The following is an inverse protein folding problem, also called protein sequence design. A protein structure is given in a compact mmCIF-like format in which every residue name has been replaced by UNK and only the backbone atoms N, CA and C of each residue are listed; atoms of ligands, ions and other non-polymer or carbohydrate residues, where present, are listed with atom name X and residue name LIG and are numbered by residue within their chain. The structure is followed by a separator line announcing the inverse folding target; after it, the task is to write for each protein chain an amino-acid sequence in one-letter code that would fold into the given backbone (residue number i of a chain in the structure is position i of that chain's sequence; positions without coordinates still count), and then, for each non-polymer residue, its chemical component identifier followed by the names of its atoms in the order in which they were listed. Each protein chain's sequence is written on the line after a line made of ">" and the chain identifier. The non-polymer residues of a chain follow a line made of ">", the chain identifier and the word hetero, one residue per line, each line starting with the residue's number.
data_IF_374594841994
#
_entry.id   IF_374594841994
#
_cell.length_a   1.000
_cell.length_b   1.000
_cell.length_c   1.000
_cell.angle_alpha   90.00
_cell.angle_beta   90.00
_cell.angle_gamma   90.00
#
_symmetry.space_group_name_H-M   'P 1'
#
loop_
_entity.id
_entity.type
_entity.pdbx_description
1 polymer ?
2 non-polymer ?
3 water ?
#
# COMPACT_ATOMS: atom_id res chain seq x y z
N UNK A 5 10.89 9.03 23.85
CA UNK A 5 10.54 7.62 23.42
C UNK A 5 9.10 7.40 22.90
N UNK A 6 8.32 8.47 22.85
CA UNK A 6 7.15 8.49 22.00
C UNK A 6 7.56 9.05 20.63
N UNK A 7 7.30 8.27 19.56
CA UNK A 7 7.56 8.65 18.16
C UNK A 7 6.99 10.00 17.76
N UNK A 8 7.68 10.65 16.81
CA UNK A 8 7.46 12.01 16.46
C UNK A 8 7.29 11.96 14.97
N UNK A 9 6.25 12.68 14.48
CA UNK A 9 5.94 12.84 13.08
C UNK A 9 5.91 14.33 12.61
N UNK A 10 6.49 14.56 11.42
CA UNK A 10 6.67 15.89 10.87
C UNK A 10 5.75 15.93 9.68
N UNK A 11 4.73 16.76 9.74
CA UNK A 11 3.75 16.85 8.66
C UNK A 11 3.92 18.25 8.09
N UNK A 12 4.41 18.39 6.86
CA UNK A 12 4.33 19.73 6.19
C UNK A 12 2.87 20.09 5.79
N UNK A 13 2.54 21.37 5.79
CA UNK A 13 1.16 21.84 5.48
C UNK A 13 0.08 21.26 6.39
N UNK A 14 0.43 21.04 7.66
CA UNK A 14 -0.53 20.52 8.64
C UNK A 14 -1.75 21.43 8.86
N UNK A 15 -1.62 22.70 8.52
CA UNK A 15 -2.60 23.70 8.92
C UNK A 15 -3.93 23.45 8.24
N UNK A 16 -3.92 23.22 6.95
CA UNK A 16 -5.23 23.13 6.35
C UNK A 16 -5.55 22.11 5.30
N UNK A 17 -6.64 21.42 5.65
CA UNK A 17 -7.33 20.25 5.07
C UNK A 17 -6.67 18.85 5.14
N UNK A 18 -5.90 18.44 4.15
CA UNK A 18 -5.46 17.06 4.12
C UNK A 18 -4.39 16.90 5.19
N UNK A 19 -3.47 17.88 5.24
CA UNK A 19 -2.52 18.01 6.31
C UNK A 19 -3.13 17.84 7.67
N UNK A 20 -4.21 18.54 7.96
CA UNK A 20 -4.79 18.46 9.34
C UNK A 20 -5.24 17.03 9.64
N UNK A 21 -6.01 16.45 8.71
CA UNK A 21 -6.53 15.08 8.84
C UNK A 21 -5.40 14.15 9.24
N UNK A 22 -4.35 14.16 8.44
CA UNK A 22 -3.20 13.33 8.57
C UNK A 22 -2.49 13.54 9.89
N UNK A 23 -2.35 14.82 10.25
CA UNK A 23 -1.74 15.11 11.53
C UNK A 23 -2.68 14.61 12.62
N UNK A 24 -3.97 14.88 12.48
CA UNK A 24 -4.92 14.42 13.49
C UNK A 24 -4.92 12.90 13.65
N UNK A 25 -4.96 12.20 12.51
CA UNK A 25 -4.96 10.76 12.47
C UNK A 25 -3.69 10.24 13.12
N UNK A 26 -2.55 10.76 12.71
CA UNK A 26 -1.27 10.30 13.25
C UNK A 26 -1.21 10.55 14.76
N UNK A 27 -1.70 11.72 15.17
CA UNK A 27 -1.76 12.09 16.57
C UNK A 27 -2.65 11.14 17.34
N UNK A 28 -3.85 10.88 16.81
CA UNK A 28 -4.75 9.88 17.43
C UNK A 28 -4.17 8.47 17.53
N UNK A 29 -3.02 8.18 16.90
CA UNK A 29 -2.30 6.89 17.07
C UNK A 29 -1.23 7.01 18.10
N UNK A 30 -0.97 8.22 18.57
CA UNK A 30 0.01 8.44 19.64
C UNK A 30 1.41 8.91 19.29
N UNK A 31 1.62 9.40 18.06
CA UNK A 31 2.84 10.13 17.76
C UNK A 31 2.71 11.50 18.33
N UNK A 32 3.84 12.05 18.68
CA UNK A 32 3.96 13.48 18.87
C UNK A 32 4.12 14.07 17.45
N UNK A 33 3.41 15.16 17.23
CA UNK A 33 3.29 15.72 15.94
C UNK A 33 3.88 17.13 15.87
N UNK A 34 4.63 17.41 14.80
CA UNK A 34 5.14 18.73 14.51
C UNK A 34 4.44 19.28 13.27
N UNK A 35 3.60 20.29 13.47
CA UNK A 35 2.62 20.81 12.50
C UNK A 35 3.15 22.01 11.74
N UNK A 36 3.73 21.80 10.57
CA UNK A 36 4.36 22.86 9.86
C UNK A 36 3.27 23.79 9.34
N UNK A 37 3.49 25.09 9.29
CA UNK A 37 2.62 25.98 8.49
C UNK A 37 3.50 27.11 7.98
N UNK A 38 2.95 27.85 7.04
CA UNK A 38 3.68 28.94 6.48
C UNK A 38 2.96 30.24 6.79
N UNK A 39 1.75 30.38 6.26
CA UNK A 39 0.96 31.58 6.41
C UNK A 39 -0.18 31.40 7.44
N UNK A 40 -0.68 30.17 7.60
CA UNK A 40 -1.87 30.00 8.41
C UNK A 40 -1.54 29.73 9.86
N UNK A 41 -1.23 30.82 10.55
CA UNK A 41 -0.97 30.75 11.97
C UNK A 41 -2.21 30.34 12.76
N UNK A 42 -3.39 30.91 12.44
CA UNK A 42 -4.55 30.65 13.27
C UNK A 42 -4.74 29.14 13.28
N UNK A 43 -4.95 28.59 12.08
CA UNK A 43 -5.08 27.14 11.88
C UNK A 43 -4.00 26.28 12.59
N UNK A 44 -2.73 26.61 12.45
CA UNK A 44 -1.72 25.74 13.13
C UNK A 44 -1.78 25.79 14.64
N UNK A 45 -1.88 27.00 15.21
CA UNK A 45 -2.06 27.13 16.68
C UNK A 45 -3.36 26.59 17.27
N UNK A 46 -4.52 26.89 16.63
CA UNK A 46 -5.80 26.28 17.01
C UNK A 46 -5.61 24.77 17.08
N UNK A 47 -5.20 24.18 15.94
CA UNK A 47 -5.05 22.74 15.88
C UNK A 47 -4.09 22.20 16.94
N UNK A 48 -2.93 22.86 17.12
CA UNK A 48 -1.97 22.41 18.14
C UNK A 48 -2.53 22.45 19.54
N UNK A 49 -3.34 23.48 19.84
CA UNK A 49 -3.95 23.63 21.16
C UNK A 49 -4.92 22.48 21.42
N UNK A 50 -5.87 22.27 20.50
CA UNK A 50 -6.77 21.12 20.55
C UNK A 50 -6.03 19.81 20.90
N UNK A 51 -4.92 19.56 20.21
CA UNK A 51 -4.19 18.30 20.38
C UNK A 51 -3.49 18.24 21.69
N UNK A 52 -2.90 19.37 22.07
CA UNK A 52 -2.16 19.42 23.33
C UNK A 52 -3.18 19.33 24.45
N UNK A 53 -4.38 19.86 24.19
CA UNK A 53 -5.51 19.70 25.10
C UNK A 53 -5.73 18.22 25.40
N UNK A 54 -5.82 17.38 24.36
CA UNK A 54 -6.12 15.94 24.53
C UNK A 54 -5.01 15.17 25.19
N UNK A 55 -3.77 15.61 25.00
CA UNK A 55 -2.57 14.94 25.53
C UNK A 55 -1.43 15.97 25.60
N UNK A 56 -0.81 16.14 26.77
CA UNK A 56 0.12 17.25 26.95
C UNK A 56 1.48 17.03 26.32
N UNK A 57 1.98 18.07 25.66
CA UNK A 57 3.28 18.08 25.03
C UNK A 57 3.31 17.09 23.88
N UNK A 58 2.21 17.10 23.13
CA UNK A 58 2.05 16.12 22.05
C UNK A 58 2.03 16.75 20.64
N UNK A 59 2.05 18.07 20.58
CA UNK A 59 1.97 18.79 19.32
C UNK A 59 2.63 20.16 19.41
N UNK A 60 3.32 20.61 18.35
CA UNK A 60 3.74 22.03 18.27
C UNK A 60 3.62 22.64 16.89
N UNK A 61 3.34 23.94 16.80
CA UNK A 61 3.34 24.46 15.44
C UNK A 61 4.73 24.92 15.09
N UNK A 62 5.15 24.85 13.83
CA UNK A 62 6.50 25.30 13.51
C UNK A 62 6.44 25.88 12.17
N UNK A 63 6.98 27.09 12.06
CA UNK A 63 6.84 27.94 10.89
C UNK A 63 8.02 27.83 9.94
N UNK A 64 7.72 27.82 8.65
CA UNK A 64 8.71 27.73 7.59
C UNK A 64 8.15 28.16 6.24
N UNK A 65 8.97 28.90 5.48
CA UNK A 65 8.72 29.13 4.07
C UNK A 65 9.38 28.00 3.28
N UNK A 66 8.56 27.26 2.56
CA UNK A 66 9.05 26.13 1.77
C UNK A 66 8.93 26.41 0.28
N UNK A 67 8.77 27.69 -0.10
CA UNK A 67 8.85 28.16 -1.51
C UNK A 67 10.30 28.11 -2.04
N UNK A 68 10.46 28.16 -3.37
CA UNK A 68 11.75 27.95 -4.00
C UNK A 68 12.40 29.26 -4.39
N UNK A 69 13.30 29.77 -3.53
CA UNK A 69 13.76 31.17 -3.64
C UNK A 69 14.32 31.66 -2.31
N UNK A 81 23.90 34.10 3.12
CA UNK A 81 22.92 34.10 2.03
C UNK A 81 21.60 34.75 2.49
N UNK A 82 20.76 35.28 1.54
CA UNK A 82 19.32 35.20 1.86
C UNK A 82 19.09 33.67 1.96
N UNK A 83 18.22 33.22 2.88
CA UNK A 83 18.27 31.80 3.32
C UNK A 83 17.92 30.85 2.19
N UNK A 84 18.80 29.87 1.94
CA UNK A 84 18.50 28.84 0.90
C UNK A 84 17.37 27.91 1.34
N UNK A 85 16.58 27.37 0.40
CA UNK A 85 15.55 26.37 0.69
C UNK A 85 16.08 25.20 1.51
N UNK A 86 17.22 24.66 1.08
CA UNK A 86 17.96 23.69 1.88
C UNK A 86 17.99 24.10 3.36
N UNK A 87 18.61 25.21 3.72
CA UNK A 87 18.69 25.57 5.12
C UNK A 87 17.31 25.66 5.81
N UNK A 88 16.31 26.21 5.14
CA UNK A 88 15.01 26.34 5.77
C UNK A 88 14.45 24.96 6.08
N UNK A 89 14.69 24.02 5.16
CA UNK A 89 14.21 22.64 5.27
C UNK A 89 15.00 21.95 6.37
N UNK A 90 16.33 22.09 6.37
CA UNK A 90 17.13 21.61 7.51
C UNK A 90 16.67 22.09 8.87
N UNK A 91 16.35 23.39 9.02
CA UNK A 91 15.91 23.96 10.34
C UNK A 91 14.56 23.47 10.80
N UNK A 92 13.61 23.34 9.87
CA UNK A 92 12.34 22.75 10.22
C UNK A 92 12.52 21.31 10.78
N UNK A 93 13.32 20.50 10.12
CA UNK A 93 13.56 19.17 10.61
C UNK A 93 14.30 19.25 11.98
N UNK A 94 15.11 20.28 12.15
CA UNK A 94 15.87 20.48 13.39
C UNK A 94 14.97 20.88 14.54
N UNK A 95 13.86 21.58 14.23
CA UNK A 95 12.89 21.99 15.24
C UNK A 95 12.18 20.84 15.95
N UNK A 96 12.14 19.66 15.31
CA UNK A 96 11.74 18.42 15.95
C UNK A 96 12.81 17.90 16.92
N UNK A 97 14.07 17.80 16.49
CA UNK A 97 15.08 17.22 17.39
C UNK A 97 15.18 18.00 18.67
N UNK A 98 15.73 19.22 18.57
CA UNK A 98 15.57 20.29 19.56
C UNK A 98 14.39 20.07 20.48
N UNK A 99 13.16 20.09 19.94
CA UNK A 99 12.03 20.00 20.85
C UNK A 99 11.85 18.64 21.50
N UNK A 100 11.96 17.53 20.75
CA UNK A 100 11.57 16.18 21.28
C UNK A 100 12.66 15.13 21.27
N UNK A 101 13.81 15.41 20.66
CA UNK A 101 14.93 14.48 20.68
C UNK A 101 15.05 13.59 19.47
N UNK A 102 13.99 13.49 18.66
CA UNK A 102 13.94 12.55 17.53
C UNK A 102 12.98 13.04 16.42
N UNK A 103 13.08 12.47 15.21
CA UNK A 103 12.03 12.65 14.17
C UNK A 103 11.90 11.40 13.29
N UNK A 104 10.84 10.65 13.51
CA UNK A 104 10.65 9.30 12.93
C UNK A 104 9.82 9.22 11.63
N UNK A 105 8.95 10.20 11.36
CA UNK A 105 8.00 10.15 10.23
C UNK A 105 7.91 11.48 9.46
N UNK A 106 8.11 11.46 8.15
CA UNK A 106 7.93 12.70 7.47
C UNK A 106 6.72 12.57 6.48
N UNK A 107 5.77 13.47 6.56
CA UNK A 107 4.68 13.48 5.51
C UNK A 107 4.81 14.71 4.64
N UNK A 108 5.16 14.59 3.36
CA UNK A 108 5.29 15.79 2.52
C UNK A 108 3.91 16.10 1.76
N UNK A 109 3.13 17.06 2.29
CA UNK A 109 2.03 17.68 1.55
C UNK A 109 2.56 18.79 0.69
N UNK A 110 2.06 18.84 -0.55
CA UNK A 110 2.67 19.71 -1.54
C UNK A 110 2.43 21.17 -1.19
N UNK A 111 1.36 21.42 -0.44
CA UNK A 111 1.01 22.80 -0.03
C UNK A 111 0.10 22.78 1.23
N UNK A 133 -0.83 35.92 -18.46
CA UNK A 133 0.27 36.88 -18.41
C UNK A 133 1.60 36.14 -18.34
N UNK A 134 2.66 36.92 -18.05
CA UNK A 134 3.98 36.39 -17.70
C UNK A 134 3.92 35.93 -16.26
N UNK A 135 3.01 36.54 -15.51
CA UNK A 135 2.98 36.40 -14.05
C UNK A 135 2.55 35.00 -13.62
N UNK A 136 1.47 34.49 -14.21
CA UNK A 136 1.00 33.14 -13.93
C UNK A 136 2.11 32.15 -14.17
N UNK A 137 2.91 32.46 -15.18
CA UNK A 137 3.91 31.56 -15.69
C UNK A 137 5.12 31.45 -14.80
N UNK A 138 5.59 32.57 -14.30
CA UNK A 138 6.71 32.55 -13.39
C UNK A 138 6.29 31.94 -12.05
N UNK A 139 5.03 32.16 -11.67
CA UNK A 139 4.50 31.64 -10.41
C UNK A 139 4.26 30.14 -10.52
N UNK A 140 3.81 29.72 -11.70
CA UNK A 140 3.68 28.30 -11.98
C UNK A 140 5.05 27.58 -12.00
N UNK A 141 6.12 28.29 -12.39
CA UNK A 141 7.48 27.77 -12.28
C UNK A 141 7.94 27.64 -10.82
N UNK A 142 7.75 28.73 -10.08
CA UNK A 142 8.15 28.78 -8.69
C UNK A 142 7.50 27.65 -7.95
N UNK A 143 6.17 27.51 -8.13
CA UNK A 143 5.39 26.44 -7.50
C UNK A 143 5.95 25.03 -7.75
N UNK A 144 6.09 24.70 -9.04
CA UNK A 144 6.71 23.47 -9.51
C UNK A 144 8.01 23.16 -8.77
N UNK A 145 8.92 24.11 -8.71
CA UNK A 145 10.22 23.79 -8.17
C UNK A 145 10.09 23.61 -6.67
N UNK A 146 9.12 24.32 -6.12
CA UNK A 146 8.97 24.32 -4.69
C UNK A 146 8.49 22.96 -4.26
N UNK A 147 7.45 22.45 -4.93
CA UNK A 147 6.91 21.10 -4.68
C UNK A 147 7.86 19.88 -4.86
N UNK A 148 8.92 20.03 -5.66
CA UNK A 148 9.79 18.94 -5.94
C UNK A 148 10.93 19.05 -4.90
N UNK A 149 11.52 20.24 -4.83
CA UNK A 149 12.69 20.48 -4.07
C UNK A 149 12.45 20.50 -2.56
N UNK A 150 11.38 21.16 -2.11
CA UNK A 150 11.18 21.16 -0.68
C UNK A 150 11.16 19.74 -0.15
N UNK A 151 10.36 18.81 -0.74
CA UNK A 151 10.45 17.44 -0.26
C UNK A 151 11.84 16.86 -0.39
N UNK A 152 12.56 17.21 -1.44
CA UNK A 152 13.82 16.58 -1.71
C UNK A 152 14.76 16.91 -0.56
N UNK A 153 14.86 18.21 -0.26
CA UNK A 153 15.61 18.73 0.86
C UNK A 153 15.15 18.27 2.20
N UNK A 154 13.87 18.26 2.39
CA UNK A 154 13.36 17.68 3.64
C UNK A 154 13.84 16.27 3.83
N UNK A 155 13.85 15.49 2.75
CA UNK A 155 14.24 14.10 2.84
C UNK A 155 15.72 14.04 3.09
N UNK A 156 16.51 14.90 2.45
CA UNK A 156 17.92 14.99 2.76
C UNK A 156 18.17 15.24 4.25
N UNK A 157 17.45 16.19 4.86
CA UNK A 157 17.79 16.58 6.21
C UNK A 157 17.39 15.48 7.15
N UNK A 158 16.13 15.06 7.04
CA UNK A 158 15.68 13.93 7.81
C UNK A 158 16.77 12.86 7.91
N UNK A 159 17.25 12.48 6.74
CA UNK A 159 18.15 11.38 6.57
C UNK A 159 19.57 11.66 7.11
N UNK A 160 20.03 12.92 7.03
CA UNK A 160 21.30 13.31 7.61
C UNK A 160 21.17 13.22 9.11
N UNK A 161 20.03 13.64 9.65
CA UNK A 161 19.85 13.53 11.10
C UNK A 161 19.91 12.08 11.58
N UNK A 162 19.18 11.20 10.88
CA UNK A 162 19.28 9.76 11.15
C UNK A 162 20.72 9.31 11.14
N UNK A 163 21.47 9.59 10.07
CA UNK A 163 22.86 9.16 9.97
C UNK A 163 23.80 9.69 11.08
N UNK A 164 23.61 10.92 11.57
CA UNK A 164 24.38 11.42 12.71
C UNK A 164 24.07 10.77 14.05
N UNK A 165 22.97 10.06 14.15
CA UNK A 165 22.61 9.46 15.43
C UNK A 165 23.49 8.23 15.58
N UNK A 166 24.10 8.05 16.77
CA UNK A 166 24.88 6.82 16.87
C UNK A 166 23.94 5.62 16.66
N UNK A 167 24.47 4.62 15.95
CA UNK A 167 23.80 3.36 15.59
C UNK A 167 22.76 2.87 16.61
N UNK A 168 23.20 2.58 17.83
CA UNK A 168 22.33 2.00 18.86
C UNK A 168 21.31 2.99 19.37
N UNK A 169 21.27 4.17 18.81
CA UNK A 169 20.43 5.15 19.43
C UNK A 169 19.29 5.60 18.55
N UNK A 170 19.23 5.05 17.34
CA UNK A 170 18.19 5.38 16.36
C UNK A 170 16.81 4.77 16.71
N UNK A 171 15.73 5.30 16.15
CA UNK A 171 14.39 4.70 16.30
C UNK A 171 14.27 3.44 15.45
N UNK A 172 13.18 2.71 15.60
CA UNK A 172 13.10 1.37 15.02
C UNK A 172 12.28 1.36 13.75
N UNK A 173 11.63 2.47 13.42
CA UNK A 173 10.74 2.52 12.29
C UNK A 173 10.60 3.89 11.56
N UNK A 174 11.64 4.25 10.81
CA UNK A 174 11.66 5.47 10.05
C UNK A 174 10.82 5.33 8.73
N UNK A 175 9.82 6.21 8.54
CA UNK A 175 9.12 6.22 7.23
C UNK A 175 8.73 7.57 6.72
N UNK A 176 8.81 7.70 5.38
CA UNK A 176 8.55 8.91 4.68
C UNK A 176 7.41 8.72 3.70
N UNK A 177 6.46 9.65 3.66
CA UNK A 177 5.28 9.54 2.74
C UNK A 177 5.17 10.80 1.83
N UNK A 178 5.32 10.64 0.52
CA UNK A 178 5.14 11.78 -0.35
C UNK A 178 3.69 11.85 -0.92
N UNK A 179 2.91 12.84 -0.47
CA UNK A 179 1.54 13.00 -0.98
C UNK A 179 1.58 13.62 -2.36
N UNK A 180 0.77 13.10 -3.26
CA UNK A 180 0.51 13.74 -4.56
C UNK A 180 -0.95 14.11 -4.55
N UNK A 181 -1.25 15.32 -5.00
CA UNK A 181 -2.61 15.86 -4.90
C UNK A 181 -3.24 15.76 -6.26
N UNK A 182 -4.58 15.75 -6.30
CA UNK A 182 -5.33 15.78 -7.56
C UNK A 182 -5.13 17.09 -8.32
N UNK A 183 -5.28 17.02 -9.64
CA UNK A 183 -5.06 18.19 -10.50
C UNK A 183 -6.01 19.28 -10.07
N UNK A 184 -7.22 18.86 -9.70
CA UNK A 184 -8.30 19.76 -9.34
C UNK A 184 -8.08 20.58 -8.05
N UNK A 185 -7.22 20.11 -7.14
CA UNK A 185 -6.98 20.81 -5.86
C UNK A 185 -5.74 21.73 -5.86
N UNK A 186 -5.07 21.84 -7.00
CA UNK A 186 -4.02 22.85 -7.13
C UNK A 186 -4.22 23.55 -8.48
N UNK A 187 -5.14 24.55 -8.52
CA UNK A 187 -5.68 25.09 -9.79
C UNK A 187 -4.71 25.89 -10.68
N UNK A 188 -3.61 26.39 -10.12
CA UNK A 188 -2.64 27.23 -10.87
C UNK A 188 -1.77 26.48 -11.93
N UNK A 189 -1.99 25.17 -12.10
CA UNK A 189 -1.12 24.36 -12.92
C UNK A 189 -1.86 23.80 -14.14
N UNK A 190 -1.29 23.95 -15.33
CA UNK A 190 -1.82 23.27 -16.53
C UNK A 190 -1.61 21.75 -16.44
N UNK A 191 -2.33 20.99 -17.26
CA UNK A 191 -2.14 19.56 -17.25
C UNK A 191 -0.64 19.23 -17.31
N UNK A 192 0.04 19.82 -18.29
CA UNK A 192 1.42 19.47 -18.52
C UNK A 192 2.34 19.64 -17.31
N UNK A 193 2.27 20.80 -16.67
CA UNK A 193 3.21 21.11 -15.61
C UNK A 193 2.88 20.24 -14.39
N UNK A 194 1.60 19.91 -14.24
CA UNK A 194 1.19 18.97 -13.22
C UNK A 194 1.84 17.60 -13.40
N UNK A 195 1.73 17.06 -14.62
CA UNK A 195 2.32 15.77 -14.92
C UNK A 195 3.84 15.82 -14.66
N UNK A 196 4.48 16.87 -15.12
CA UNK A 196 5.87 17.09 -14.78
C UNK A 196 6.14 16.90 -13.29
N UNK A 197 5.33 17.61 -12.50
CA UNK A 197 5.51 17.60 -11.05
C UNK A 197 5.23 16.21 -10.47
N UNK A 198 4.14 15.58 -10.90
CA UNK A 198 3.91 14.17 -10.53
C UNK A 198 5.11 13.25 -10.85
N UNK A 199 5.70 13.45 -12.04
CA UNK A 199 6.87 12.71 -12.46
C UNK A 199 8.09 12.93 -11.59
N UNK A 200 8.41 14.19 -11.27
CA UNK A 200 9.50 14.46 -10.32
C UNK A 200 9.34 13.72 -9.00
N UNK A 201 8.11 13.77 -8.47
CA UNK A 201 7.77 13.14 -7.20
C UNK A 201 7.77 11.61 -7.20
N UNK A 202 7.41 10.99 -8.30
CA UNK A 202 7.51 9.56 -8.30
C UNK A 202 8.97 9.15 -8.34
N UNK A 203 9.77 9.90 -9.10
CA UNK A 203 11.19 9.68 -9.16
C UNK A 203 11.82 9.71 -7.77
N UNK A 204 11.62 10.82 -7.03
CA UNK A 204 12.09 10.94 -5.66
C UNK A 204 11.66 9.77 -4.78
N UNK A 205 10.40 9.36 -4.87
CA UNK A 205 9.99 8.27 -3.98
C UNK A 205 10.78 6.99 -4.27
N UNK A 206 10.85 6.62 -5.55
CA UNK A 206 11.44 5.35 -5.93
C UNK A 206 12.96 5.40 -5.73
N UNK A 207 13.56 6.51 -6.12
CA UNK A 207 14.96 6.82 -5.90
C UNK A 207 15.44 6.82 -4.43
N UNK A 208 14.68 7.53 -3.59
CA UNK A 208 15.04 7.73 -2.21
C UNK A 208 14.85 6.46 -1.42
N UNK A 209 13.83 5.67 -1.79
CA UNK A 209 13.66 4.33 -1.24
C UNK A 209 14.95 3.48 -1.39
N UNK A 210 15.44 3.36 -2.61
CA UNK A 210 16.63 2.64 -2.90
C UNK A 210 17.80 3.28 -2.16
N UNK A 211 17.93 4.62 -2.30
CA UNK A 211 19.11 5.32 -1.73
C UNK A 211 19.21 5.29 -0.19
N UNK A 212 18.06 5.32 0.50
CA UNK A 212 18.07 5.34 1.97
C UNK A 212 17.90 3.96 2.63
N UNK A 213 17.63 2.95 1.84
CA UNK A 213 17.39 1.63 2.38
C UNK A 213 18.46 1.17 3.38
N UNK A 214 19.76 1.50 3.17
CA UNK A 214 20.80 1.22 4.20
C UNK A 214 20.59 1.90 5.55
N UNK A 215 20.03 3.10 5.59
CA UNK A 215 19.65 3.67 6.89
C UNK A 215 18.33 3.16 7.46
N UNK A 216 17.76 2.10 6.85
CA UNK A 216 16.41 1.56 7.27
C UNK A 216 15.33 2.66 7.30
N UNK A 217 15.32 3.47 6.24
CA UNK A 217 14.33 4.51 6.07
C UNK A 217 13.55 4.21 4.83
N UNK A 218 12.24 4.12 5.00
CA UNK A 218 11.29 3.74 3.95
C UNK A 218 10.66 4.99 3.38
N UNK A 219 10.47 4.96 2.08
CA UNK A 219 9.90 6.08 1.39
C UNK A 219 8.84 5.55 0.47
N UNK A 220 7.63 6.13 0.57
CA UNK A 220 6.48 5.71 -0.17
C UNK A 220 5.61 6.92 -0.57
N UNK A 221 4.64 6.72 -1.46
CA UNK A 221 3.76 7.82 -1.90
C UNK A 221 2.28 7.52 -1.89
N UNK A 222 1.47 8.49 -1.59
CA UNK A 222 0.05 8.35 -1.73
C UNK A 222 -0.40 9.30 -2.81
N UNK A 223 -1.20 8.81 -3.74
CA UNK A 223 -1.67 9.62 -4.87
C UNK A 223 -3.02 9.15 -5.33
N UNK A 224 -3.68 9.90 -6.23
CA UNK A 224 -5.05 9.56 -6.63
C UNK A 224 -5.11 8.44 -7.64
N UNK A 225 -6.15 7.61 -7.56
CA UNK A 225 -6.38 6.53 -8.52
C UNK A 225 -6.83 7.03 -9.88
N UNK A 226 -6.97 6.15 -10.86
CA UNK A 226 -7.37 6.61 -12.21
C UNK A 226 -8.81 6.23 -12.54
N UNK A 255 -11.33 11.55 7.24
CA UNK A 255 -9.91 11.33 6.96
C UNK A 255 -9.71 10.11 6.04
N UNK A 256 -10.08 10.30 4.77
CA UNK A 256 -9.88 9.26 3.75
C UNK A 256 -8.49 8.58 3.76
N UNK A 257 -7.44 9.39 3.64
CA UNK A 257 -6.14 8.91 3.29
C UNK A 257 -5.27 8.74 4.51
N UNK A 258 -5.78 9.15 5.67
CA UNK A 258 -4.94 9.10 6.85
C UNK A 258 -4.68 7.66 7.27
N UNK A 259 -5.63 6.78 7.01
CA UNK A 259 -5.42 5.37 7.39
C UNK A 259 -4.31 4.63 6.66
N UNK A 260 -4.11 5.00 5.40
CA UNK A 260 -3.03 4.54 4.53
C UNK A 260 -1.70 5.05 5.06
N UNK A 261 -1.72 6.33 5.49
CA UNK A 261 -0.54 6.95 6.09
C UNK A 261 -0.22 6.22 7.37
N UNK A 262 -1.24 6.01 8.21
CA UNK A 262 -1.02 5.29 9.45
C UNK A 262 -0.45 3.94 9.14
N UNK A 263 -0.90 3.34 8.05
CA UNK A 263 -0.45 2.00 7.77
C UNK A 263 1.00 1.98 7.32
N UNK A 264 1.28 2.83 6.34
CA UNK A 264 2.64 2.90 5.85
C UNK A 264 3.63 3.18 6.95
N UNK A 265 3.20 3.96 7.96
CA UNK A 265 4.09 4.36 9.04
C UNK A 265 4.15 3.29 10.12
N UNK A 266 3.17 2.39 10.10
CA UNK A 266 3.01 1.38 11.12
C UNK A 266 4.06 0.28 10.99
N UNK A 267 4.27 -0.43 12.08
CA UNK A 267 5.30 -1.47 12.17
C UNK A 267 4.94 -2.65 11.27
N UNK A 268 3.67 -2.70 10.85
CA UNK A 268 3.22 -3.72 9.95
C UNK A 268 3.68 -3.50 8.52
N UNK A 269 4.20 -2.31 8.22
CA UNK A 269 4.71 -2.02 6.89
C UNK A 269 6.22 -2.01 6.86
N UNK A 270 6.84 -2.71 7.79
CA UNK A 270 8.33 -2.64 7.89
C UNK A 270 9.06 -2.91 6.56
N UNK A 271 8.44 -3.67 5.65
CA UNK A 271 9.10 -4.05 4.39
C UNK A 271 8.56 -3.44 3.14
N UNK A 272 7.59 -2.53 3.32
CA UNK A 272 7.03 -1.78 2.21
C UNK A 272 7.88 -0.54 1.96
N UNK A 273 8.52 -0.42 0.81
CA UNK A 273 9.18 0.81 0.45
C UNK A 273 9.07 1.03 -1.07
N UNK A 274 9.31 2.24 -1.56
CA UNK A 274 9.26 2.47 -3.02
C UNK A 274 7.88 2.22 -3.65
N UNK A 275 6.82 2.20 -2.84
CA UNK A 275 5.45 2.05 -3.33
C UNK A 275 4.70 3.37 -3.50
N UNK A 276 4.00 3.42 -4.61
CA UNK A 276 3.10 4.51 -4.92
C UNK A 276 1.70 3.93 -4.72
N UNK A 277 1.08 4.30 -3.61
CA UNK A 277 -0.25 3.83 -3.29
C UNK A 277 -1.31 4.65 -4.01
N UNK A 278 -2.35 3.98 -4.49
CA UNK A 278 -3.34 4.67 -5.34
C UNK A 278 -4.70 4.71 -4.69
N UNK A 279 -5.14 5.91 -4.43
CA UNK A 279 -6.25 6.09 -3.55
C UNK A 279 -7.27 6.94 -4.25
N UNK A 280 -8.44 6.38 -4.51
CA UNK A 280 -9.65 7.21 -4.79
C UNK A 280 -10.90 6.42 -4.45
N UNK B 5 -22.88 -11.53 9.48
CA UNK B 5 -21.51 -11.27 8.88
C UNK B 5 -20.31 -12.00 9.56
N UNK B 6 -19.78 -13.00 8.87
CA UNK B 6 -18.38 -13.35 9.03
C UNK B 6 -17.78 -13.53 7.61
N UNK B 7 -16.84 -12.67 7.22
CA UNK B 7 -16.29 -12.66 5.84
C UNK B 7 -15.55 -13.90 5.45
N UNK B 8 -15.50 -14.14 4.13
CA UNK B 8 -14.86 -15.31 3.58
C UNK B 8 -13.75 -15.03 2.52
N UNK B 9 -12.59 -15.69 2.78
CA UNK B 9 -11.39 -15.57 1.93
C UNK B 9 -11.00 -16.87 1.28
N UNK B 10 -10.71 -16.77 0.00
CA UNK B 10 -10.28 -17.89 -0.85
C UNK B 10 -8.80 -17.66 -1.14
N UNK B 11 -7.95 -18.55 -0.70
CA UNK B 11 -6.54 -18.36 -0.96
C UNK B 11 -6.05 -19.45 -1.89
N UNK B 12 -5.80 -19.12 -3.17
CA UNK B 12 -5.33 -20.19 -4.02
C UNK B 12 -3.92 -20.58 -3.59
N UNK B 13 -3.41 -21.72 -4.04
CA UNK B 13 -2.11 -22.30 -3.58
C UNK B 13 -1.98 -22.20 -2.09
N UNK B 14 -3.00 -22.55 -1.33
CA UNK B 14 -3.04 -22.29 0.13
C UNK B 14 -2.14 -23.14 1.08
N UNK B 15 -1.49 -24.17 0.57
CA UNK B 15 -0.62 -24.96 1.48
C UNK B 15 0.85 -24.74 1.15
N UNK B 16 1.11 -24.15 -0.03
CA UNK B 16 2.44 -23.67 -0.35
C UNK B 16 2.97 -22.73 0.77
N UNK B 17 4.25 -22.42 0.66
CA UNK B 17 5.01 -21.62 1.63
C UNK B 17 4.31 -20.30 1.97
N UNK B 18 4.11 -19.46 0.94
CA UNK B 18 3.48 -18.15 1.11
C UNK B 18 2.04 -18.29 1.50
N UNK B 19 1.28 -19.00 0.66
CA UNK B 19 -0.17 -19.11 0.78
C UNK B 19 -0.66 -19.48 2.16
N UNK B 20 0.04 -20.41 2.76
CA UNK B 20 -0.29 -20.83 4.09
C UNK B 20 -0.23 -19.65 5.07
N UNK B 21 0.83 -18.85 4.96
CA UNK B 21 1.05 -17.74 5.88
C UNK B 21 -0.05 -16.73 5.71
N UNK B 22 -0.34 -16.40 4.47
CA UNK B 22 -1.47 -15.56 4.18
C UNK B 22 -2.74 -16.13 4.80
N UNK B 23 -2.97 -17.41 4.57
CA UNK B 23 -4.15 -18.09 5.14
C UNK B 23 -4.20 -18.02 6.65
N UNK B 24 -3.10 -18.37 7.36
CA UNK B 24 -3.06 -18.28 8.84
C UNK B 24 -3.35 -16.88 9.29
N UNK B 25 -2.76 -15.92 8.62
CA UNK B 25 -2.99 -14.52 8.89
C UNK B 25 -4.38 -14.00 8.61
N UNK B 26 -5.00 -14.38 7.50
CA UNK B 26 -6.39 -13.93 7.25
C UNK B 26 -7.32 -14.60 8.24
N UNK B 27 -6.93 -15.79 8.70
CA UNK B 27 -7.80 -16.51 9.62
C UNK B 27 -7.72 -15.94 11.03
N UNK B 28 -6.49 -15.71 11.51
CA UNK B 28 -6.26 -14.97 12.76
C UNK B 28 -7.08 -13.67 12.83
N UNK B 29 -7.21 -12.97 11.71
CA UNK B 29 -8.02 -11.76 11.70
C UNK B 29 -9.50 -12.03 11.81
N UNK B 30 -9.95 -13.27 11.67
CA UNK B 30 -11.37 -13.57 11.82
C UNK B 30 -12.10 -13.85 10.51
N UNK B 31 -11.32 -14.17 9.49
CA UNK B 31 -11.88 -14.63 8.25
C UNK B 31 -12.11 -16.14 8.25
N UNK B 32 -13.23 -16.59 7.68
CA UNK B 32 -13.33 -17.99 7.33
C UNK B 32 -12.55 -18.27 6.03
N UNK B 33 -11.63 -19.23 6.02
CA UNK B 33 -10.81 -19.44 4.86
C UNK B 33 -11.25 -20.67 4.03
N UNK B 34 -11.17 -20.57 2.70
CA UNK B 34 -11.19 -21.74 1.79
C UNK B 34 -9.74 -22.02 1.35
N UNK B 35 -9.19 -23.18 1.67
CA UNK B 35 -7.75 -23.47 1.47
C UNK B 35 -7.56 -24.28 0.20
N UNK B 36 -7.30 -23.62 -0.91
CA UNK B 36 -7.23 -24.30 -2.19
C UNK B 36 -6.01 -25.19 -2.36
N UNK B 37 -6.18 -26.28 -3.13
CA UNK B 37 -5.07 -27.22 -3.42
C UNK B 37 -5.29 -28.04 -4.67
N UNK B 38 -4.19 -28.60 -5.15
CA UNK B 38 -4.16 -29.54 -6.25
C UNK B 38 -3.47 -30.78 -5.70
N UNK B 39 -2.14 -30.77 -5.72
CA UNK B 39 -1.27 -31.89 -5.31
C UNK B 39 -1.35 -32.17 -3.80
N UNK B 40 -1.29 -31.11 -3.00
CA UNK B 40 -0.94 -31.20 -1.58
C UNK B 40 -2.11 -31.41 -0.59
N UNK B 41 -3.00 -32.37 -0.90
CA UNK B 41 -4.18 -32.62 -0.06
C UNK B 41 -3.85 -32.81 1.41
N UNK B 42 -2.82 -33.57 1.72
CA UNK B 42 -2.54 -33.80 3.13
C UNK B 42 -2.33 -32.49 3.92
N UNK B 43 -1.44 -31.64 3.44
CA UNK B 43 -1.12 -30.37 4.11
C UNK B 43 -2.31 -29.40 4.16
N UNK B 44 -3.17 -29.47 3.16
CA UNK B 44 -4.42 -28.73 3.16
C UNK B 44 -5.19 -29.10 4.39
N UNK B 45 -5.31 -30.40 4.62
CA UNK B 45 -6.12 -30.89 5.73
C UNK B 45 -5.47 -30.62 7.09
N UNK B 46 -4.15 -30.70 7.19
CA UNK B 46 -3.47 -30.31 8.44
C UNK B 46 -3.81 -28.87 8.81
N UNK B 47 -3.64 -27.98 7.83
CA UNK B 47 -3.94 -26.60 8.06
C UNK B 47 -5.41 -26.40 8.46
N UNK B 48 -6.33 -27.06 7.75
CA UNK B 48 -7.76 -26.98 8.07
C UNK B 48 -8.05 -27.53 9.46
N UNK B 49 -7.25 -28.54 9.83
CA UNK B 49 -7.39 -29.18 11.13
C UNK B 49 -7.05 -28.17 12.20
N UNK B 50 -5.94 -27.46 11.97
CA UNK B 50 -5.40 -26.54 12.96
C UNK B 50 -6.37 -25.36 13.21
N UNK B 51 -7.00 -24.88 12.15
CA UNK B 51 -7.82 -23.66 12.25
C UNK B 51 -9.23 -23.90 12.76
N UNK B 52 -9.88 -24.90 12.17
CA UNK B 52 -11.19 -25.34 12.66
C UNK B 52 -11.12 -25.74 14.14
N UNK B 53 -10.11 -26.54 14.49
CA UNK B 53 -9.85 -26.84 15.88
C UNK B 53 -9.73 -25.58 16.75
N UNK B 54 -8.96 -24.59 16.29
CA UNK B 54 -8.89 -23.29 16.96
C UNK B 54 -10.23 -22.56 16.95
N UNK B 55 -10.97 -22.67 15.84
CA UNK B 55 -12.29 -22.01 15.68
C UNK B 55 -13.13 -22.79 14.63
N UNK B 56 -14.26 -23.37 15.07
CA UNK B 56 -14.92 -24.43 14.30
C UNK B 56 -15.67 -23.98 13.04
N UNK B 57 -15.60 -24.81 11.99
CA UNK B 57 -16.16 -24.55 10.65
C UNK B 57 -15.72 -23.20 10.06
N UNK B 58 -14.42 -22.94 10.24
CA UNK B 58 -13.88 -21.65 9.86
C UNK B 58 -12.91 -21.82 8.68
N UNK B 59 -12.84 -23.04 8.15
CA UNK B 59 -11.83 -23.44 7.15
C UNK B 59 -12.31 -24.64 6.38
N UNK B 60 -12.16 -24.62 5.06
CA UNK B 60 -12.29 -25.83 4.31
C UNK B 60 -11.19 -25.95 3.29
N UNK B 61 -10.64 -27.15 3.14
CA UNK B 61 -9.86 -27.46 1.96
C UNK B 61 -10.75 -27.68 0.78
N UNK B 62 -10.24 -27.38 -0.41
CA UNK B 62 -10.95 -27.64 -1.60
C UNK B 62 -9.94 -27.83 -2.69
N UNK B 63 -10.03 -28.96 -3.38
CA UNK B 63 -9.20 -29.25 -4.51
C UNK B 63 -9.70 -28.61 -5.82
N UNK B 64 -8.77 -28.12 -6.64
CA UNK B 64 -9.09 -27.49 -7.92
C UNK B 64 -7.85 -27.62 -8.75
N UNK B 65 -8.01 -27.82 -10.05
CA UNK B 65 -6.84 -27.96 -10.88
C UNK B 65 -6.64 -26.62 -11.53
N UNK B 66 -5.54 -25.95 -11.18
CA UNK B 66 -5.32 -24.59 -11.72
C UNK B 66 -4.42 -24.56 -12.95
N UNK B 67 -4.05 -25.74 -13.44
CA UNK B 67 -3.26 -25.89 -14.67
C UNK B 67 -3.95 -25.39 -15.93
N UNK B 68 -3.21 -25.35 -17.02
CA UNK B 68 -3.66 -24.82 -18.30
C UNK B 68 -4.60 -25.78 -19.03
N UNK B 69 -4.23 -27.07 -18.99
CA UNK B 69 -5.12 -28.21 -19.29
C UNK B 69 -5.18 -29.13 -18.06
N UNK B 70 -6.40 -29.53 -17.67
CA UNK B 70 -6.59 -30.49 -16.57
C UNK B 70 -6.14 -31.91 -16.96
N UNK B 82 -12.79 -32.77 -21.71
CA UNK B 82 -11.79 -31.71 -21.57
C UNK B 82 -12.38 -30.46 -20.84
N UNK B 83 -12.10 -30.30 -19.54
CA UNK B 83 -12.77 -29.22 -18.80
C UNK B 83 -11.95 -27.95 -18.85
N UNK B 84 -12.55 -26.86 -19.33
CA UNK B 84 -11.85 -25.59 -19.38
C UNK B 84 -11.43 -25.06 -18.00
N UNK B 85 -10.28 -24.40 -17.99
CA UNK B 85 -9.84 -23.59 -16.89
C UNK B 85 -10.94 -22.58 -16.51
N UNK B 86 -11.50 -21.87 -17.47
CA UNK B 86 -12.64 -20.99 -17.18
C UNK B 86 -13.66 -21.64 -16.27
N UNK B 87 -14.07 -22.86 -16.57
CA UNK B 87 -15.04 -23.55 -15.73
C UNK B 87 -14.44 -24.05 -14.36
N UNK B 88 -13.21 -24.57 -14.37
CA UNK B 88 -12.62 -25.10 -13.14
C UNK B 88 -12.48 -23.95 -12.10
N UNK B 89 -12.08 -22.79 -12.58
CA UNK B 89 -12.03 -21.59 -11.81
C UNK B 89 -13.37 -21.18 -11.22
N UNK B 90 -14.42 -21.13 -12.07
CA UNK B 90 -15.77 -20.82 -11.61
C UNK B 90 -16.27 -21.79 -10.55
N UNK B 91 -15.83 -23.03 -10.66
CA UNK B 91 -16.21 -24.05 -9.68
C UNK B 91 -15.52 -23.84 -8.34
N UNK B 92 -14.27 -23.38 -8.41
CA UNK B 92 -13.50 -23.10 -7.16
C UNK B 92 -14.23 -22.01 -6.40
N UNK B 93 -14.64 -20.95 -7.09
CA UNK B 93 -15.30 -19.84 -6.39
C UNK B 93 -16.64 -20.34 -5.84
N UNK B 94 -17.35 -21.12 -6.66
CA UNK B 94 -18.58 -21.81 -6.23
C UNK B 94 -18.41 -22.64 -4.94
N UNK B 95 -17.31 -23.36 -4.77
CA UNK B 95 -17.17 -24.08 -3.51
C UNK B 95 -17.47 -23.14 -2.34
N UNK B 96 -16.96 -21.90 -2.38
CA UNK B 96 -17.17 -20.92 -1.31
C UNK B 96 -18.64 -20.57 -1.08
N UNK B 97 -19.35 -20.30 -2.18
CA UNK B 97 -20.77 -20.00 -2.04
C UNK B 97 -21.57 -21.21 -1.57
N UNK B 98 -21.30 -22.40 -2.11
CA UNK B 98 -22.05 -23.57 -1.70
C UNK B 98 -21.94 -23.69 -0.20
N UNK B 99 -20.74 -23.48 0.33
CA UNK B 99 -20.47 -23.85 1.71
C UNK B 99 -20.75 -22.75 2.69
N UNK B 100 -20.48 -21.49 2.31
CA UNK B 100 -20.80 -20.40 3.21
C UNK B 100 -21.75 -19.36 2.51
N UNK B 101 -22.07 -19.54 1.26
CA UNK B 101 -23.00 -18.61 0.66
C UNK B 101 -22.52 -17.19 0.43
N UNK B 102 -21.20 -16.97 0.39
CA UNK B 102 -20.59 -15.65 0.07
C UNK B 102 -19.08 -15.85 -0.21
N UNK B 103 -18.45 -14.91 -0.93
CA UNK B 103 -16.96 -14.90 -1.05
C UNK B 103 -16.45 -13.45 -1.14
N UNK B 104 -15.84 -12.97 -0.07
CA UNK B 104 -15.50 -11.54 0.03
C UNK B 104 -14.07 -11.24 -0.40
N UNK B 105 -13.20 -12.25 -0.38
CA UNK B 105 -11.80 -12.05 -0.61
C UNK B 105 -11.20 -13.15 -1.45
N UNK B 106 -10.53 -12.73 -2.53
CA UNK B 106 -9.76 -13.61 -3.36
C UNK B 106 -8.29 -13.23 -3.26
N UNK B 107 -7.44 -14.20 -2.93
CA UNK B 107 -6.00 -14.03 -3.08
C UNK B 107 -5.37 -14.99 -4.10
N UNK B 108 -5.03 -14.49 -5.27
CA UNK B 108 -4.31 -15.25 -6.27
C UNK B 108 -2.80 -15.42 -5.95
N UNK B 109 -2.45 -16.47 -5.21
CA UNK B 109 -1.05 -16.78 -4.91
C UNK B 109 -0.60 -17.91 -5.79
N UNK B 133 15.33 -28.76 -24.92
CA UNK B 133 14.31 -29.80 -24.78
C UNK B 133 12.90 -29.21 -24.86
N UNK B 134 12.01 -29.88 -25.59
CA UNK B 134 10.61 -29.42 -25.71
C UNK B 134 9.92 -29.55 -24.38
N UNK B 135 10.36 -30.56 -23.64
CA UNK B 135 9.90 -30.86 -22.30
C UNK B 135 9.80 -29.59 -21.47
N UNK B 136 10.96 -28.98 -21.24
CA UNK B 136 11.11 -27.72 -20.50
C UNK B 136 10.30 -26.52 -21.07
N UNK B 137 10.28 -26.36 -22.39
CA UNK B 137 9.63 -25.21 -23.06
C UNK B 137 8.12 -25.19 -22.97
N UNK B 138 7.49 -26.29 -23.36
CA UNK B 138 6.04 -26.46 -23.23
C UNK B 138 5.65 -26.26 -21.76
N UNK B 139 6.52 -26.71 -20.86
CA UNK B 139 6.31 -26.54 -19.44
C UNK B 139 6.28 -25.07 -19.06
N UNK B 140 7.30 -24.33 -19.45
CA UNK B 140 7.35 -22.91 -19.12
C UNK B 140 6.15 -22.14 -19.75
N UNK B 141 5.82 -22.46 -20.99
CA UNK B 141 4.66 -21.84 -21.63
C UNK B 141 3.38 -22.09 -20.86
N UNK B 142 3.26 -23.28 -20.26
CA UNK B 142 2.06 -23.65 -19.52
C UNK B 142 1.98 -22.96 -18.18
N UNK B 143 3.11 -22.92 -17.47
CA UNK B 143 3.21 -22.16 -16.22
C UNK B 143 2.92 -20.68 -16.52
N UNK B 144 3.26 -20.24 -17.72
CA UNK B 144 2.97 -18.87 -18.05
C UNK B 144 1.45 -18.67 -18.18
N UNK B 145 0.81 -19.52 -18.99
CA UNK B 145 -0.65 -19.51 -19.24
C UNK B 145 -1.54 -19.50 -18.01
N UNK B 146 -1.29 -20.41 -17.06
CA UNK B 146 -2.16 -20.55 -15.91
C UNK B 146 -1.88 -19.48 -14.90
N UNK B 147 -0.63 -19.00 -14.88
CA UNK B 147 -0.31 -17.93 -13.96
C UNK B 147 -0.88 -16.61 -14.35
N UNK B 148 -1.25 -16.45 -15.62
CA UNK B 148 -1.94 -15.26 -16.06
C UNK B 148 -3.46 -15.53 -16.16
N UNK B 149 -3.81 -16.57 -16.87
CA UNK B 149 -5.18 -16.96 -17.09
C UNK B 149 -6.00 -17.47 -15.86
N UNK B 150 -5.39 -18.20 -14.94
CA UNK B 150 -6.13 -18.60 -13.73
C UNK B 150 -6.61 -17.40 -12.95
N UNK B 151 -5.70 -16.42 -12.68
CA UNK B 151 -6.20 -15.25 -11.97
C UNK B 151 -7.29 -14.55 -12.77
N UNK B 152 -7.09 -14.43 -14.05
CA UNK B 152 -8.10 -13.75 -14.85
C UNK B 152 -9.51 -14.36 -14.61
N UNK B 153 -9.60 -15.69 -14.65
CA UNK B 153 -10.86 -16.42 -14.62
C UNK B 153 -11.36 -16.54 -13.21
N UNK B 154 -10.41 -16.59 -12.26
CA UNK B 154 -10.84 -16.58 -10.87
C UNK B 154 -11.49 -15.23 -10.55
N UNK B 155 -11.09 -14.19 -11.25
CA UNK B 155 -11.65 -12.85 -11.03
C UNK B 155 -12.97 -12.64 -11.82
N UNK B 156 -13.08 -13.19 -13.02
CA UNK B 156 -14.37 -13.15 -13.69
C UNK B 156 -15.43 -13.80 -12.84
N UNK B 157 -15.06 -14.93 -12.23
CA UNK B 157 -15.99 -15.73 -11.47
C UNK B 157 -16.38 -14.97 -10.23
N UNK B 158 -15.39 -14.45 -9.55
CA UNK B 158 -15.64 -13.77 -8.28
C UNK B 158 -16.64 -12.63 -8.49
N UNK B 159 -16.40 -11.85 -9.52
CA UNK B 159 -17.21 -10.71 -9.83
C UNK B 159 -18.60 -11.12 -10.29
N UNK B 160 -18.70 -12.13 -11.15
CA UNK B 160 -19.99 -12.64 -11.62
C UNK B 160 -20.93 -12.91 -10.43
N UNK B 161 -20.45 -13.65 -9.45
CA UNK B 161 -21.25 -13.95 -8.27
C UNK B 161 -21.71 -12.71 -7.51
N UNK B 162 -20.79 -11.78 -7.27
CA UNK B 162 -21.10 -10.51 -6.60
C UNK B 162 -22.18 -9.80 -7.43
N UNK B 163 -21.95 -9.72 -8.73
CA UNK B 163 -22.97 -9.24 -9.68
C UNK B 163 -24.35 -9.87 -9.49
N UNK B 164 -24.40 -11.17 -9.15
CA UNK B 164 -25.64 -11.91 -9.03
C UNK B 164 -26.27 -11.81 -7.67
N UNK B 165 -25.45 -11.88 -6.61
CA UNK B 165 -25.94 -11.49 -5.28
C UNK B 165 -26.78 -10.18 -5.41
N UNK B 166 -27.96 -10.12 -4.74
CA UNK B 166 -28.74 -8.87 -4.68
C UNK B 166 -28.12 -7.83 -3.75
N UNK B 167 -28.41 -6.55 -4.04
CA UNK B 167 -27.78 -5.42 -3.36
C UNK B 167 -27.83 -5.54 -1.85
N UNK B 168 -28.99 -5.91 -1.33
CA UNK B 168 -29.20 -5.96 0.10
C UNK B 168 -28.26 -6.96 0.76
N UNK B 169 -27.98 -8.06 0.07
CA UNK B 169 -27.28 -9.18 0.70
C UNK B 169 -25.76 -9.22 0.43
N UNK B 170 -25.25 -8.23 -0.29
CA UNK B 170 -23.83 -8.14 -0.57
C UNK B 170 -23.07 -7.72 0.66
N UNK B 171 -21.84 -8.25 0.81
CA UNK B 171 -20.95 -7.90 1.91
C UNK B 171 -20.49 -6.49 1.65
N UNK B 172 -19.64 -5.94 2.52
CA UNK B 172 -19.33 -4.50 2.40
C UNK B 172 -17.92 -4.18 1.96
N UNK B 173 -17.09 -5.22 1.76
CA UNK B 173 -15.69 -4.98 1.52
C UNK B 173 -15.03 -6.10 0.67
N UNK B 174 -15.28 -6.05 -0.63
CA UNK B 174 -14.71 -6.99 -1.57
C UNK B 174 -13.37 -6.51 -2.10
N UNK B 175 -12.32 -7.25 -1.77
CA UNK B 175 -10.97 -6.96 -2.27
C UNK B 175 -10.27 -8.19 -2.85
N UNK B 176 -9.48 -8.00 -3.91
CA UNK B 176 -8.82 -9.05 -4.61
C UNK B 176 -7.34 -8.64 -4.56
N UNK B 177 -6.46 -9.56 -4.19
CA UNK B 177 -5.01 -9.34 -4.24
C UNK B 177 -4.32 -10.36 -5.16
N UNK B 178 -3.59 -9.87 -6.16
CA UNK B 178 -2.79 -10.71 -7.05
C UNK B 178 -1.36 -10.81 -6.54
N UNK B 179 -0.86 -12.00 -6.25
CA UNK B 179 0.53 -12.03 -5.75
C UNK B 179 1.40 -12.16 -6.96
N UNK B 180 2.56 -11.51 -6.93
CA UNK B 180 3.64 -11.85 -7.84
C UNK B 180 4.85 -12.21 -7.00
N UNK B 181 5.73 -13.06 -7.52
CA UNK B 181 6.81 -13.63 -6.72
C UNK B 181 8.20 -13.36 -7.25
N UNK B 182 9.20 -13.44 -6.38
CA UNK B 182 10.61 -13.37 -6.79
C UNK B 182 10.94 -14.43 -7.85
N UNK B 183 12.16 -14.42 -8.38
CA UNK B 183 12.60 -15.48 -9.30
C UNK B 183 12.79 -16.81 -8.57
N UNK B 184 13.39 -16.79 -7.38
CA UNK B 184 13.65 -18.03 -6.60
C UNK B 184 12.41 -18.94 -6.50
N UNK B 185 11.23 -18.33 -6.36
CA UNK B 185 9.95 -19.05 -6.25
C UNK B 185 9.26 -19.44 -7.59
N UNK B 186 9.77 -18.93 -8.70
CA UNK B 186 9.41 -19.45 -10.02
C UNK B 186 10.70 -20.01 -10.68
N UNK B 187 11.33 -21.08 -10.06
CA UNK B 187 12.76 -21.39 -10.32
C UNK B 187 13.00 -21.99 -11.70
N UNK B 188 12.02 -22.76 -12.17
CA UNK B 188 12.07 -23.37 -13.50
C UNK B 188 11.87 -22.29 -14.57
N UNK B 189 12.70 -21.24 -14.49
CA UNK B 189 12.54 -19.99 -15.29
C UNK B 189 13.82 -19.31 -15.84
N UNK B 190 13.64 -18.69 -17.00
CA UNK B 190 14.58 -17.73 -17.52
C UNK B 190 14.04 -16.36 -17.15
N UNK B 191 14.92 -15.37 -17.17
CA UNK B 191 14.52 -14.02 -16.84
C UNK B 191 13.26 -13.54 -17.61
N UNK B 192 13.27 -13.69 -18.93
CA UNK B 192 12.24 -13.11 -19.78
C UNK B 192 10.84 -13.59 -19.50
N UNK B 193 10.65 -14.89 -19.37
CA UNK B 193 9.29 -15.39 -19.22
C UNK B 193 8.66 -14.80 -17.96
N UNK B 194 9.48 -14.75 -16.92
CA UNK B 194 9.09 -14.20 -15.63
C UNK B 194 8.55 -12.77 -15.73
N UNK B 195 9.30 -11.95 -16.45
CA UNK B 195 8.93 -10.58 -16.77
C UNK B 195 7.66 -10.45 -17.62
N UNK B 196 7.39 -11.40 -18.50
CA UNK B 196 6.10 -11.40 -19.20
C UNK B 196 4.97 -11.65 -18.24
N UNK B 197 5.13 -12.63 -17.38
CA UNK B 197 4.07 -12.96 -16.47
C UNK B 197 3.84 -11.78 -15.54
N UNK B 198 4.89 -11.26 -14.89
CA UNK B 198 4.68 -10.04 -14.08
C UNK B 198 3.82 -9.01 -14.85
N UNK B 199 4.11 -8.80 -16.14
CA UNK B 199 3.52 -7.75 -16.97
C UNK B 199 2.03 -7.90 -17.18
N UNK B 200 1.58 -9.04 -17.68
CA UNK B 200 0.18 -9.35 -17.69
C UNK B 200 -0.51 -9.28 -16.32
N UNK B 201 0.20 -9.70 -15.26
CA UNK B 201 -0.43 -9.71 -13.93
C UNK B 201 -0.68 -8.29 -13.54
N UNK B 202 0.37 -7.50 -13.79
CA UNK B 202 0.37 -6.05 -13.58
C UNK B 202 -0.85 -5.38 -14.29
N UNK B 203 -1.13 -5.75 -15.55
CA UNK B 203 -2.27 -5.20 -16.28
C UNK B 203 -3.59 -5.76 -15.83
N UNK B 204 -3.59 -6.99 -15.30
CA UNK B 204 -4.79 -7.55 -14.74
C UNK B 204 -5.21 -6.64 -13.61
N UNK B 205 -4.30 -6.49 -12.64
CA UNK B 205 -4.55 -5.66 -11.48
C UNK B 205 -5.09 -4.26 -11.82
N UNK B 206 -4.42 -3.50 -12.69
CA UNK B 206 -4.84 -2.12 -12.95
C UNK B 206 -6.15 -2.11 -13.70
N UNK B 207 -6.27 -2.95 -14.69
CA UNK B 207 -7.49 -3.01 -15.52
C UNK B 207 -8.79 -3.44 -14.83
N UNK B 208 -8.71 -4.43 -13.93
CA UNK B 208 -9.88 -4.90 -13.22
C UNK B 208 -10.27 -3.92 -12.15
N UNK B 209 -9.25 -3.35 -11.52
CA UNK B 209 -9.40 -2.26 -10.54
C UNK B 209 -10.42 -1.29 -11.06
N UNK B 210 -10.18 -0.90 -12.30
CA UNK B 210 -11.08 -0.04 -13.08
C UNK B 210 -12.42 -0.71 -13.41
N UNK B 211 -12.43 -1.60 -14.39
CA UNK B 211 -13.64 -2.34 -14.75
C UNK B 211 -14.57 -2.78 -13.58
N UNK B 212 -13.99 -3.15 -12.44
CA UNK B 212 -14.74 -3.72 -11.30
C UNK B 212 -15.03 -2.73 -10.19
N UNK B 213 -14.82 -1.44 -10.43
CA UNK B 213 -15.09 -0.49 -9.35
C UNK B 213 -16.62 -0.24 -9.17
N UNK B 214 -17.40 -0.30 -10.27
CA UNK B 214 -18.84 -0.17 -10.09
C UNK B 214 -19.46 -1.13 -9.09
N UNK B 215 -18.98 -2.36 -9.02
CA UNK B 215 -19.46 -3.34 -8.05
C UNK B 215 -18.71 -3.26 -6.73
N UNK B 216 -17.96 -2.18 -6.50
CA UNK B 216 -17.21 -2.06 -5.21
C UNK B 216 -16.14 -3.15 -4.96
N UNK B 217 -15.50 -3.61 -6.02
CA UNK B 217 -14.45 -4.61 -5.83
C UNK B 217 -13.06 -3.98 -6.02
N UNK B 218 -12.32 -3.85 -4.93
CA UNK B 218 -10.92 -3.43 -5.06
C UNK B 218 -10.04 -4.58 -5.57
N UNK B 219 -9.01 -4.22 -6.34
CA UNK B 219 -8.10 -5.17 -6.91
C UNK B 219 -6.78 -4.50 -6.77
N UNK B 220 -5.86 -5.18 -6.07
CA UNK B 220 -4.49 -4.73 -5.87
C UNK B 220 -3.44 -5.82 -6.00
N UNK B 221 -2.16 -5.45 -6.07
CA UNK B 221 -1.09 -6.44 -6.22
C UNK B 221 -0.04 -6.31 -5.14
N UNK B 222 0.62 -7.41 -4.83
CA UNK B 222 1.86 -7.32 -4.03
C UNK B 222 3.01 -8.11 -4.62
N UNK B 223 4.08 -7.44 -4.96
CA UNK B 223 5.25 -8.10 -5.49
C UNK B 223 6.52 -7.66 -4.81
N UNK B 224 7.65 -8.28 -5.15
CA UNK B 224 8.92 -7.65 -4.80
C UNK B 224 9.04 -6.45 -5.74
N UNK B 225 9.72 -5.36 -5.40
CA UNK B 225 10.92 -5.32 -4.56
C UNK B 225 12.04 -5.15 -5.59
N UNK B 226 11.65 -4.72 -6.79
CA UNK B 226 12.48 -4.65 -8.02
C UNK B 226 12.91 -6.02 -8.57
N UNK B 253 9.79 -12.39 5.34
CA UNK B 253 9.08 -13.60 5.79
C UNK B 253 7.63 -13.68 5.31
N UNK B 254 7.03 -14.85 5.56
CA UNK B 254 5.62 -15.15 5.25
C UNK B 254 4.69 -14.25 6.06
N UNK B 255 5.00 -14.17 7.35
CA UNK B 255 4.38 -13.23 8.30
C UNK B 255 4.36 -11.80 7.75
N UNK B 256 5.29 -11.50 6.86
CA UNK B 256 5.46 -10.16 6.38
C UNK B 256 4.47 -9.73 5.31
N UNK B 257 4.37 -10.48 4.20
CA UNK B 257 3.43 -10.11 3.15
C UNK B 257 2.07 -10.20 3.74
N UNK B 258 1.92 -11.08 4.72
CA UNK B 258 0.58 -11.31 5.22
C UNK B 258 -0.06 -10.03 5.74
N UNK B 259 0.71 -9.20 6.44
CA UNK B 259 0.23 -7.92 7.00
C UNK B 259 -0.24 -6.92 5.94
N UNK B 260 0.49 -6.89 4.84
CA UNK B 260 0.08 -6.15 3.66
C UNK B 260 -1.27 -6.62 3.12
N UNK B 261 -1.38 -7.94 2.96
CA UNK B 261 -2.64 -8.59 2.51
C UNK B 261 -3.77 -8.26 3.47
N UNK B 262 -3.51 -8.40 4.76
CA UNK B 262 -4.52 -8.05 5.74
C UNK B 262 -4.94 -6.60 5.70
N UNK B 263 -3.99 -5.71 5.45
CA UNK B 263 -4.36 -4.33 5.39
C UNK B 263 -5.17 -4.13 4.11
N UNK B 264 -4.71 -4.65 2.98
CA UNK B 264 -5.46 -4.34 1.76
C UNK B 264 -6.87 -4.92 1.84
N UNK B 265 -7.00 -6.06 2.51
CA UNK B 265 -8.32 -6.61 2.70
C UNK B 265 -9.08 -5.89 3.79
N UNK B 266 -8.41 -5.22 4.74
CA UNK B 266 -9.12 -4.52 5.83
C UNK B 266 -9.97 -3.31 5.38
N UNK B 267 -10.83 -2.81 6.28
CA UNK B 267 -11.70 -1.64 6.01
C UNK B 267 -10.86 -0.40 5.91
N UNK B 268 -9.65 -0.48 6.48
CA UNK B 268 -8.75 0.64 6.36
C UNK B 268 -8.49 0.95 4.89
N UNK B 269 -8.44 -0.07 4.04
CA UNK B 269 -8.06 0.13 2.64
C UNK B 269 -9.22 0.35 1.67
N UNK B 270 -10.35 0.83 2.17
CA UNK B 270 -11.55 0.95 1.29
C UNK B 270 -11.29 1.75 0.04
N UNK B 271 -10.46 2.79 0.13
CA UNK B 271 -10.30 3.64 -1.03
C UNK B 271 -9.09 3.35 -1.91
N UNK B 272 -8.56 2.16 -1.73
CA UNK B 272 -7.34 1.76 -2.39
C UNK B 272 -7.58 0.70 -3.46
N UNK B 273 -7.27 1.00 -4.70
CA UNK B 273 -7.49 0.05 -5.77
C UNK B 273 -6.45 0.36 -6.78
N UNK B 274 -6.11 -0.56 -7.68
CA UNK B 274 -5.12 -0.25 -8.73
C UNK B 274 -3.68 -0.31 -8.20
N UNK B 275 -3.46 -0.71 -6.97
CA UNK B 275 -2.17 -0.38 -6.47
C UNK B 275 -1.27 -1.57 -6.44
N UNK B 276 -0.10 -1.45 -7.01
CA UNK B 276 0.91 -2.52 -6.91
C UNK B 276 1.81 -2.36 -5.72
N UNK B 277 1.55 -3.05 -4.63
CA UNK B 277 2.51 -2.92 -3.48
C UNK B 277 3.85 -3.60 -3.69
N UNK B 278 4.93 -2.96 -3.28
CA UNK B 278 6.28 -3.54 -3.40
C UNK B 278 6.80 -3.89 -2.02
N UNK B 279 7.59 -4.98 -1.88
CA UNK B 279 8.01 -5.49 -0.57
C UNK B 279 9.52 -5.92 -0.44
N UNK B 280 9.87 -6.64 0.62
CA UNK B 280 11.30 -6.99 0.91
C UNK B 280 11.49 -8.08 1.99
X LIG C 1 0.05 27.34 4.97
X LIG C 1 0.30 27.76 6.34
X LIG C 1 -1.36 27.56 4.63
X LIG C 1 0.43 25.93 4.88
X LIG C 1 0.85 28.20 4.10
X LIG D 1 -0.38 -27.68 -4.56
X LIG D 1 0.92 -27.93 -3.93
X LIG D 1 -0.95 -26.39 -4.22
X LIG D 1 -1.35 -28.67 -4.13
X LIG D 1 -0.14 -27.81 -6.00
#
# INVERSE_FOLDING_TARGET
>A
MTAPTVPVALVTGAAKRLGSGIAEGLHAEGYAVCLHYHRSAAEANTLAATLNARRPNSAIPVQADLSNVAKAPAGGADGAAPVTLFKRCADLVAACYTHWGRCDVLVNNASSFYPTPLLRKDEDGHVPCVGDREAMEAAAADLFGSNAMAPYFLIKAFAHRVADTPAEQRGTNYSIVNMVDAMTSQPLLGYTIYTMAKGALEGLTRSAALELAPLQIRVNGVGPGLSVLADDMPPAVREDYRSKVPLYQRDSSAAEVSDVVIFLCSSKAKYVTGTCVKVDGGYSLTRA
>B
MTAPTVPVALVTGAAKRLGSGIAEGLHAEGYAVCLHYHRSAAEANTLAATLNARRPNSAIPVQADLSNVAKAPAGGADGAAPVTLFKRCADLVAACYTHWGRCDVLVNNASSFYPTPLLRKDEDGHVPCVGDREAMEAAAADLFGSNAMAPYFLIKAFAHRVADTPAEQRGTNYSIVNMVDAMTSQPLLGYTIYTMAKGALEGLTRSAALELAPLQIRVNGVGPGLSVLADDMPPAVREDYRSKVPLYQRDSSAAEVSDVVIFLCSSKAKYVTGTCVKVDGGYSLTRA
>C hetero
1 SO4 S O1 O2 O3 O4
>D hetero
1 SO4 S O1 O2 O3 O4
#
